data_IF_254036039676
#
_entry.id   IF_254036039676
#
_cell.length_a   1.000
_cell.length_b   1.000
_cell.length_c   1.000
_cell.angle_alpha   90.00
_cell.angle_beta   90.00
_cell.angle_gamma   90.00
#
_symmetry.space_group_name_H-M   'P 1'
#
loop_
_entity.id
_entity.type
_entity.pdbx_description
1 polymer ?
#
# COMPACT_ATOMS: atom_id res chain seq x y z
N UNK A 1 -21.09 -3.79 -23.68
CA UNK A 1 -21.14 -2.49 -22.65
C UNK A 1 -22.47 -2.07 -21.96
N UNK A 2 -23.70 -2.70 -21.99
CA UNK A 2 -24.68 -1.58 -21.36
C UNK A 2 -24.40 -1.45 -20.38
N UNK A 3 -24.64 -0.05 -19.48
CA UNK A 3 -24.89 0.15 -18.22
C UNK A 3 -23.45 0.87 -17.34
N UNK A 4 -22.30 0.97 -18.23
CA UNK A 4 -21.36 1.83 -17.55
C UNK A 4 -21.53 3.15 -17.58
N UNK A 5 -21.17 4.52 -16.57
CA UNK A 5 -20.83 5.69 -16.86
C UNK A 5 -19.40 5.83 -17.82
N UNK A 6 -20.11 6.60 -18.76
CA UNK A 6 -18.91 6.78 -19.85
C UNK A 6 -18.86 8.76 -19.59
N UNK A 7 -19.68 9.30 -19.54
CA UNK A 7 -19.09 10.58 -18.81
C UNK A 7 -19.77 11.39 -17.93
N UNK A 8 -19.66 12.46 -17.31
CA UNK A 8 -20.59 13.16 -16.80
C UNK A 8 -20.06 14.24 -17.50
N UNK A 9 -21.59 15.13 -17.89
CA UNK A 9 -21.66 16.83 -18.12
C UNK A 9 -21.94 17.91 -16.93
N UNK A 10 -21.72 18.94 -17.16
CA UNK A 10 -21.83 19.81 -16.39
C UNK A 10 -23.56 20.15 -17.11
N UNK A 11 -24.37 20.36 -16.42
CA UNK A 11 -26.06 20.80 -16.97
C UNK A 11 -26.05 22.14 -17.33
N UNK A 12 -24.71 23.16 -16.50
CA UNK A 12 -25.29 24.59 -17.36
C UNK A 12 -24.82 25.28 -18.84
N UNK A 13 -23.86 24.39 -19.02
CA UNK A 13 -23.12 24.53 -20.41
C UNK A 13 -22.98 23.08 -21.21
N UNK A 14 -23.22 21.79 -20.60
CA UNK A 14 -23.02 20.84 -21.42
C UNK A 14 -21.77 20.08 -21.48
N UNK A 15 -20.53 20.92 -21.18
CA UNK A 15 -19.02 20.52 -21.32
C UNK A 15 -19.52 19.08 -19.97
N UNK A 16 -17.88 18.23 -20.87
CA UNK A 16 -17.73 17.38 -20.32
C UNK A 16 -17.01 17.30 -19.06
N UNK A 17 -17.10 17.37 -17.72
CA UNK A 17 -16.24 17.39 -16.45
C UNK A 17 -15.37 15.79 -16.22
N UNK A 18 -16.56 14.89 -16.41
CA UNK A 18 -15.37 13.45 -16.71
C UNK A 18 -15.80 12.49 -17.47
N UNK A 19 -14.84 11.98 -17.91
CA UNK A 19 -15.23 10.47 -18.53
C UNK A 19 -14.11 9.61 -18.47
N UNK A 20 -14.23 8.13 -18.90
CA UNK A 20 -14.44 7.12 -18.36
C UNK A 20 -13.99 6.02 -19.50
N UNK A 21 -13.07 5.22 -19.39
CA UNK A 21 -12.56 4.10 -20.41
C UNK A 21 -12.60 2.90 -19.90
N UNK A 22 -13.24 2.14 -20.46
CA UNK A 22 -13.49 0.36 -19.96
C UNK A 22 -12.67 -0.46 -20.44
N UNK A 23 -12.59 -1.84 -20.15
CA UNK A 23 -11.60 -2.54 -21.05
C UNK A 23 -12.49 -3.70 -21.37
N UNK A 24 -12.87 -4.73 -21.95
CA UNK A 24 -13.53 -5.81 -22.40
C UNK A 24 -14.95 -6.45 -20.97
N UNK A 25 -14.04 -6.35 -19.92
CA UNK A 25 -14.76 -7.16 -19.08
C UNK A 25 -15.69 -5.85 -18.16
N UNK A 26 -15.30 -5.18 -18.85
CA UNK A 26 -16.03 -3.57 -18.08
C UNK A 26 -15.51 -2.96 -17.31
N UNK A 27 -14.45 -3.13 -16.63
CA UNK A 27 -12.98 -2.59 -15.63
C UNK A 27 -13.06 -1.70 -16.29
N UNK A 28 -12.56 -0.37 -15.09
CA UNK A 28 -12.46 0.99 -15.66
C UNK A 28 -11.05 1.34 -15.65
N UNK A 29 -10.47 1.21 -16.93
CA UNK A 29 -8.80 1.40 -17.22
C UNK A 29 -8.27 2.83 -17.50
N UNK A 30 -8.86 3.42 -17.28
CA UNK A 30 -8.78 4.93 -17.37
C UNK A 30 -10.02 6.05 -16.79
N UNK A 31 -9.93 6.74 -16.04
CA UNK A 31 -10.49 8.36 -15.79
C UNK A 31 -9.77 9.42 -15.91
N UNK A 32 -10.39 10.60 -17.13
CA UNK A 32 -10.17 12.12 -16.61
C UNK A 32 -11.29 12.38 -16.24
N UNK A 33 -10.74 13.26 -14.48
CA UNK A 33 -11.87 14.12 -14.04
C UNK A 33 -10.92 15.63 -14.32
N UNK A 34 -12.11 16.43 -14.53
CA UNK A 34 -11.54 18.03 -14.66
C UNK A 34 -10.32 17.76 -15.12
N UNK A 35 -9.83 17.12 -16.07
CA UNK A 35 -8.00 17.37 -16.33
C UNK A 35 -7.33 16.76 -15.99
N UNK A 36 -7.51 15.88 -15.10
CA UNK A 36 -6.48 15.22 -14.11
C UNK A 36 -6.69 13.75 -14.94
N UNK A 37 -5.59 12.74 -15.88
CA UNK A 37 -5.70 11.35 -15.96
C UNK A 37 -5.48 10.39 -14.79
N UNK A 38 -6.31 9.43 -14.66
CA UNK A 38 -5.90 8.70 -13.58
C UNK A 38 -6.12 7.14 -14.64
N UNK A 39 -5.13 6.55 -14.79
CA UNK A 39 -4.92 4.80 -15.53
C UNK A 39 -4.73 4.02 -14.55
N UNK A 40 -5.98 3.01 -14.57
CA UNK A 40 -6.10 1.83 -13.56
C UNK A 40 -5.17 0.87 -13.76
N UNK A 41 -3.97 0.00 -13.29
CA UNK A 41 -3.41 -1.11 -13.77
C UNK A 41 -4.32 -2.59 -12.88
N UNK A 42 -4.60 -3.49 -13.57
CA UNK A 42 -5.15 -4.40 -12.93
C UNK A 42 -3.76 -5.68 -12.32
N UNK A 43 -4.81 -6.51 -11.59
CA UNK A 43 -3.91 -7.61 -11.51
C UNK A 43 -4.53 -8.73 -12.11
N UNK A 44 -4.13 -9.35 -13.15
CA UNK A 44 -4.42 -10.34 -14.08
C UNK A 44 -6.12 -9.19 -14.83
N UNK A 45 -6.77 -10.53 -14.76
CA UNK A 45 -8.33 -10.99 -15.17
C UNK A 45 -9.09 -9.86 -13.92
N UNK A 46 -8.13 -9.85 -12.68
CA UNK A 46 -9.30 -9.83 -11.53
C UNK A 46 -9.56 -7.92 -11.27
N UNK A 47 -10.64 -7.42 -10.11
CA UNK A 47 -11.14 -6.25 -10.21
C UNK A 47 -10.62 -5.51 -9.55
N UNK A 48 -8.87 -6.33 -8.89
CA UNK A 48 -8.29 -5.42 -8.07
C UNK A 48 -6.76 -4.32 -8.85
N UNK A 49 -7.17 -3.64 -8.52
CA UNK A 49 -6.16 -2.28 -9.25
C UNK A 49 -4.63 -2.32 -8.49
N UNK A 50 -3.81 -2.81 -9.33
CA UNK A 50 -1.89 -3.33 -8.74
C UNK A 50 -1.79 -1.72 -8.26
N UNK A 51 -1.93 -0.73 -9.45
CA UNK A 51 -1.53 0.37 -9.15
C UNK A 51 -2.34 1.03 -10.14
N UNK A 52 -2.28 2.96 -9.82
CA UNK A 52 -2.51 3.86 -10.81
C UNK A 52 -1.36 4.43 -11.62
N UNK A 53 -1.57 5.37 -12.17
CA UNK A 53 -0.66 6.28 -13.19
C UNK A 53 -1.21 7.17 -13.40
N UNK A 54 -0.50 8.43 -13.87
CA UNK A 54 -0.65 9.78 -14.38
C UNK A 54 -1.06 9.46 -15.89
N UNK A 55 -0.97 10.73 -16.54
CA UNK A 55 -0.80 10.58 -18.16
C UNK A 55 0.63 10.47 -18.89
N UNK A 56 1.15 10.25 -18.08
CA UNK A 56 3.09 10.05 -18.29
C UNK A 56 3.45 8.60 -18.12
N UNK A 57 2.59 7.59 -17.72
CA UNK A 57 2.21 6.52 -17.04
C UNK A 57 3.54 6.57 -15.79
N UNK A 58 3.96 7.45 -15.08
CA UNK A 58 4.33 7.97 -13.60
C UNK A 58 3.52 7.34 -12.45
N UNK A 59 4.17 6.01 -12.02
CA UNK A 59 3.23 5.71 -11.03
C UNK A 59 2.48 6.37 -9.90
N UNK A 60 1.36 6.50 -9.61
CA UNK A 60 1.03 7.65 -8.42
C UNK A 60 0.32 6.93 -6.75
N UNK A 61 0.04 5.67 -7.38
CA UNK A 61 -0.55 4.91 -6.14
C UNK A 61 -0.15 3.51 -6.45
N UNK A 62 0.18 3.22 -5.22
CA UNK A 62 0.25 1.08 -4.88
C UNK A 62 -1.15 0.79 -4.05
N UNK A 63 -1.82 -0.20 -4.51
CA UNK A 63 -2.10 -0.97 -3.76
C UNK A 63 -1.79 -2.50 -3.82
N UNK A 64 -2.27 -2.80 -2.41
CA UNK A 64 -1.56 -4.52 -2.12
C UNK A 64 -2.16 -4.97 -1.49
N UNK A 65 -3.03 -6.45 -1.81
CA UNK A 65 -3.83 -7.34 -1.30
C UNK A 65 -3.62 -8.39 -0.84
N UNK A 66 -3.65 -8.47 0.51
CA UNK A 66 -3.30 -9.55 1.24
C UNK A 66 -4.58 -10.93 0.95
N UNK A 67 -4.20 -11.75 0.08
CA UNK A 67 -4.78 -13.39 -0.23
C UNK A 67 -4.24 -14.16 1.03
N UNK A 68 -4.80 -13.51 2.58
CA UNK A 68 -4.78 -14.26 3.81
C UNK A 68 -5.42 -14.38 4.85
N UNK A 69 -6.28 -15.18 5.05
CA UNK A 69 -6.41 -15.26 6.47
C UNK A 69 -5.75 -15.28 7.74
N UNK A 70 -6.15 -14.17 8.13
CA UNK A 70 -5.22 -13.90 9.63
C UNK A 70 -3.96 -13.18 9.79
N UNK A 71 -4.50 -11.73 10.34
CA UNK A 71 -4.16 -10.58 10.65
C UNK A 71 -2.80 -11.22 11.42
N UNK A 72 -1.50 -11.31 10.80
CA UNK A 72 -0.26 -11.78 11.31
C UNK A 72 0.68 -10.59 10.95
N UNK A 73 1.19 -8.87 12.04
CA UNK A 73 1.59 -7.87 11.78
C UNK A 73 3.33 -8.39 12.15
N UNK A 74 3.85 -8.18 11.83
CA UNK A 74 5.43 -8.08 12.07
C UNK A 74 5.80 -6.59 12.31
N UNK A 75 6.78 -6.16 13.17
CA UNK A 75 7.30 -4.84 13.35
C UNK A 75 8.99 -4.60 13.25
N UNK A 76 9.46 -4.42 12.66
CA UNK A 76 11.34 -4.20 13.37
C UNK A 76 11.62 -2.91 13.61
N UNK A 77 12.51 -2.94 15.40
CA UNK A 77 12.34 -1.73 15.86
C UNK A 77 14.43 -1.95 16.43
N UNK A 78 14.81 -0.56 15.85
CA UNK A 78 16.20 -0.73 16.10
C UNK A 78 16.26 0.27 17.72
N UNK A 79 17.03 -0.51 18.48
CA UNK A 79 16.98 0.00 20.02
C UNK A 79 18.61 0.90 20.03
N UNK A 80 18.83 2.18 20.21
CA UNK A 80 20.08 2.52 20.60
C UNK A 80 20.24 1.62 21.99
N UNK A 81 22.02 2.16 22.91
CA UNK A 81 22.81 1.32 23.78
C UNK A 81 21.49 2.31 24.88
N UNK A 82 20.86 1.27 25.74
CA UNK A 82 20.60 1.78 26.99
C UNK A 82 20.81 0.73 27.77
N UNK A 83 20.82 1.19 29.51
CA UNK A 83 20.70 -0.07 31.04
C UNK A 83 22.02 -1.08 30.65
N UNK A 84 23.08 -0.40 30.36
CA UNK A 84 24.68 -0.76 29.93
C UNK A 84 24.45 -2.46 28.81
N UNK A 85 23.32 -2.23 27.92
CA UNK A 85 22.91 -3.31 26.87
C UNK A 85 22.87 -2.61 25.76
N UNK A 86 24.05 -3.69 24.98
CA UNK A 86 24.46 -2.59 23.35
C UNK A 86 23.14 -2.47 22.47
N UNK A 87 23.70 -1.99 21.94
CA UNK A 87 22.43 -1.42 20.62
C UNK A 87 22.08 -2.85 20.13
N UNK A 88 20.15 -2.84 19.91
CA UNK A 88 19.83 -3.76 19.40
C UNK A 88 18.59 -3.94 18.78
N UNK A 89 18.32 -5.18 18.24
CA UNK A 89 17.63 -5.07 16.54
C UNK A 89 16.55 -6.20 17.09
N UNK A 90 15.03 -5.65 17.13
CA UNK A 90 14.06 -6.45 17.73
C UNK A 90 13.00 -6.57 16.49
N UNK A 91 12.50 -7.98 15.95
CA UNK A 91 11.21 -8.19 15.49
C UNK A 91 10.53 -8.60 16.23
N UNK A 92 9.09 -8.38 16.33
CA UNK A 92 8.23 -8.11 17.12
C UNK A 92 7.06 -8.82 16.24
N UNK A 93 6.53 -9.71 16.48
CA UNK A 93 5.36 -10.31 15.92
C UNK A 93 3.84 -10.01 16.46
N UNK A 94 3.04 -9.50 16.19
CA UNK A 94 1.94 -9.06 16.70
C UNK A 94 0.39 -10.24 16.09
N UNK A 95 -0.40 -10.12 16.90
CA UNK A 95 -1.57 -10.85 16.91
C UNK A 95 -2.82 -10.16 17.43
N UNK A 96 -3.98 -9.78 16.15
CA UNK A 96 -5.01 -9.06 16.52
C UNK A 96 -6.28 -10.16 16.87
N UNK A 97 -6.61 -9.80 18.33
CA UNK A 97 -7.49 -10.74 18.93
C UNK A 97 -9.02 -9.47 19.54
N UNK A 98 -10.26 -9.41 19.20
CA UNK A 98 -11.48 -8.77 20.29
C UNK A 98 -10.83 -7.31 20.32
N UNK A 99 -10.36 -6.57 19.16
CA UNK A 99 -9.98 -5.24 19.28
C UNK A 99 -8.30 -4.71 19.88
N UNK A 100 -7.58 -6.00 20.25
CA UNK A 100 -6.26 -5.74 20.94
C UNK A 100 -5.13 -6.44 20.24
N UNK A 101 -4.52 -5.63 20.07
CA UNK A 101 -3.18 -6.18 19.75
C UNK A 101 -2.44 -6.77 20.32
N UNK A 102 -1.50 -7.83 20.97
CA UNK A 102 -0.75 -8.55 21.84
C UNK A 102 0.42 -9.05 20.95
N UNK A 103 1.52 -8.44 21.69
CA UNK A 103 2.71 -8.92 21.34
C UNK A 103 3.10 -10.87 21.09
N UNK A 104 3.17 -11.31 20.56
CA UNK A 104 3.68 -13.11 20.81
C UNK A 104 4.97 -12.86 21.04
N UNK A 105 5.12 -13.93 22.28
CA UNK A 105 6.57 -13.99 22.63
C UNK A 105 7.35 -15.53 21.66
N UNK A 106 6.69 -16.50 21.23
CA UNK A 106 6.87 -17.05 19.90
C UNK A 106 8.08 -16.74 18.37
N UNK A 107 7.70 -15.32 18.48
CA UNK A 107 7.85 -14.62 17.43
C UNK A 107 8.78 -13.43 17.63
N UNK A 108 9.27 -13.64 18.67
CA UNK A 108 9.74 -11.78 18.93
C UNK A 108 11.67 -12.74 19.04
N UNK A 109 12.25 -11.98 18.15
CA UNK A 109 13.47 -12.18 17.86
C UNK A 109 14.48 -10.80 18.60
N UNK A 110 15.62 -11.03 19.19
CA UNK A 110 16.42 -9.98 19.62
C UNK A 110 17.18 -10.21 19.21
N UNK A 111 18.48 -9.52 18.24
CA UNK A 111 20.04 -9.33 17.96
C UNK A 111 20.80 -8.09 18.90
N UNK A 112 21.91 -8.34 19.67
CA UNK A 112 22.45 -7.23 20.02
C UNK A 112 23.86 -7.18 19.42
N UNK A 113 24.25 -5.82 19.23
CA UNK A 113 25.30 -5.38 18.37
C UNK A 113 26.39 -4.61 20.04
N UNK A 114 27.57 -5.60 20.62
CA UNK A 114 28.14 -4.67 20.83
C UNK A 114 29.55 -4.24 19.79
N UNK A 115 29.47 -2.89 19.27
CA UNK A 115 30.39 -2.36 18.61
C UNK A 115 31.68 -2.34 19.15
N UNK A 116 32.58 -2.85 18.59
CA UNK A 116 34.61 -2.73 18.62
C UNK A 116 34.61 -1.07 19.12
N UNK A 117 35.18 -0.39 19.63
CA UNK A 117 35.84 0.82 19.78
C UNK A 117 36.52 0.63 18.08
N UNK A 118 36.09 1.54 17.99
CA UNK A 118 36.89 2.48 16.42
C UNK A 118 38.21 2.88 17.07
N UNK A 119 39.33 2.69 17.27
CA UNK A 119 40.37 3.58 17.45
C UNK A 119 40.40 4.00 16.29
N UNK A 120 40.29 5.23 16.04
CA UNK A 120 40.66 6.24 15.27
C UNK A 120 42.38 6.44 15.07
N UNK A 121 42.76 6.17 14.20
CA UNK A 121 44.48 6.05 14.09
C UNK A 121 44.73 8.01 13.22
#
# INVERSE_FOLDING_TARGET
MAGRLTAIKKKSDGSTIANYDYDYDGRRIRSNVNGTITNYVYDGDSIRVLYETNASNQITRYYSYNKGRGWKHSSFKIYPNHNNHGIHWQKNKWSYYKGKYTRSSKGTKRWTWWGKRIRDR
#
